data_IF_267206097734
#
_entry.id   IF_267206097734
#
_cell.length_a   1.000
_cell.length_b   1.000
_cell.length_c   1.000
_cell.angle_alpha   90.00
_cell.angle_beta   90.00
_cell.angle_gamma   90.00
#
_symmetry.space_group_name_H-M   'P 1'
#
loop_
_entity.id
_entity.type
_entity.pdbx_description
1 polymer ?
#
# COMPACT_ATOMS: atom_id res chain seq x y z
N UNK A 1 2.20 -1.54 -24.34
CA UNK A 1 1.92 -2.17 -22.95
C UNK A 1 0.96 -1.10 -21.67
N UNK A 2 0.06 -2.06 -21.61
CA UNK A 2 -0.77 -0.40 -20.39
C UNK A 2 -0.64 -1.54 -18.75
N UNK A 3 0.11 -0.40 -18.41
CA UNK A 3 -0.49 -0.13 -17.08
C UNK A 3 -1.85 -0.26 -16.68
N UNK A 4 -2.96 -0.31 -16.07
CA UNK A 4 -4.63 0.00 -16.08
C UNK A 4 -4.53 0.00 -14.49
N UNK A 5 -4.75 1.14 -14.19
CA UNK A 5 -4.83 1.64 -13.04
C UNK A 5 -6.39 1.94 -13.19
N UNK A 6 -7.08 1.15 -12.25
CA UNK A 6 -8.59 1.29 -12.30
C UNK A 6 -9.56 1.74 -11.05
N UNK A 7 -9.48 3.09 -11.21
CA UNK A 7 -9.98 4.07 -9.99
C UNK A 7 -11.60 4.13 -10.01
N UNK A 8 -12.11 3.60 -8.65
CA UNK A 8 -13.66 3.42 -8.88
C UNK A 8 -13.67 3.96 -7.55
N UNK A 9 -15.12 5.22 -7.48
CA UNK A 9 -15.37 5.60 -6.59
C UNK A 9 -16.71 5.07 -5.90
N UNK A 10 -17.34 5.02 -5.01
CA UNK A 10 -18.21 4.31 -4.35
C UNK A 10 -19.69 3.90 -5.26
N UNK A 11 -20.46 3.01 -5.09
CA UNK A 11 -21.95 2.85 -5.87
C UNK A 11 -22.24 2.61 -7.17
N UNK A 12 -21.41 2.84 -7.90
CA UNK A 12 -21.50 2.13 -9.41
C UNK A 12 -21.11 1.02 -10.11
N UNK A 13 -21.10 0.00 -9.41
CA UNK A 13 -20.99 -1.68 -9.37
C UNK A 13 -19.16 -1.89 -9.92
N UNK A 14 -18.35 -0.68 -9.67
CA UNK A 14 -16.66 -0.83 -10.42
C UNK A 14 -16.20 -2.39 -9.23
N UNK A 15 -16.68 -2.19 -8.06
CA UNK A 15 -15.91 -3.72 -7.24
C UNK A 15 -16.28 -5.23 -8.13
N UNK A 16 -17.49 -4.93 -8.70
CA UNK A 16 -17.83 -6.56 -9.87
C UNK A 16 -17.16 -5.76 -10.83
N UNK A 17 -16.95 -5.02 -11.69
CA UNK A 17 -15.78 -5.04 -12.72
C UNK A 17 -14.56 -5.47 -12.47
N UNK A 18 -13.93 -4.67 -11.17
CA UNK A 18 -12.55 -4.81 -10.61
C UNK A 18 -12.69 -6.54 -10.58
N UNK A 19 -13.65 -7.16 -9.89
CA UNK A 19 -13.57 -8.63 -9.55
C UNK A 19 -13.40 -9.03 -11.08
N UNK A 20 -14.07 -9.15 -11.94
CA UNK A 20 -14.55 -10.05 -13.21
C UNK A 20 -12.99 -9.42 -14.10
N UNK A 21 -12.49 -8.13 -14.16
CA UNK A 21 -11.64 -7.96 -14.93
C UNK A 21 -10.18 -8.50 -14.15
N UNK A 22 -9.68 -9.10 -12.67
CA UNK A 22 -9.09 -9.74 -12.36
C UNK A 22 -9.12 -11.32 -12.97
N UNK A 23 -10.14 -11.43 -12.74
CA UNK A 23 -10.50 -12.84 -12.81
C UNK A 23 -9.88 -13.23 -14.31
N UNK A 24 -10.17 -12.66 -15.55
CA UNK A 24 -9.90 -12.64 -16.79
C UNK A 24 -8.31 -12.89 -16.89
N UNK A 25 -7.89 -11.29 -15.61
CA UNK A 25 -5.78 -11.84 -16.18
C UNK A 25 -4.90 -12.51 -15.42
N UNK A 26 -5.68 -13.86 -15.45
CA UNK A 26 -5.39 -15.23 -14.99
C UNK A 26 -3.14 -15.48 -15.13
N UNK A 27 -2.62 -14.74 -16.36
CA UNK A 27 -1.07 -14.41 -16.62
C UNK A 27 -0.40 -13.08 -15.74
N UNK A 28 -1.25 -12.59 -15.22
CA UNK A 28 -0.55 -11.48 -14.43
C UNK A 28 -0.77 -11.27 -12.62
N UNK A 29 0.50 -10.70 -11.98
CA UNK A 29 -0.13 -10.79 -10.65
C UNK A 29 -0.50 -9.12 -10.18
N UNK A 30 -1.66 -9.81 -10.24
CA UNK A 30 -2.74 -8.49 -9.52
C UNK A 30 -2.47 -7.49 -7.74
N UNK A 31 -2.80 -6.75 -8.05
CA UNK A 31 -2.68 -5.77 -6.65
C UNK A 31 -3.87 -5.01 -6.61
N UNK A 32 -5.01 -5.51 -5.87
CA UNK A 32 -6.16 -4.75 -5.13
C UNK A 32 -5.80 -3.83 -3.99
N UNK A 33 -5.90 -2.36 -4.07
CA UNK A 33 -5.89 -1.06 -3.03
C UNK A 33 -6.85 -1.23 -2.55
N UNK A 34 -7.42 -0.64 -1.24
CA UNK A 34 -8.57 -0.04 -0.60
C UNK A 34 -8.22 0.84 0.37
N UNK A 35 -8.44 1.75 1.45
CA UNK A 35 -8.40 2.61 2.54
C UNK A 35 -8.81 2.00 3.73
N UNK A 36 -9.98 1.28 3.77
CA UNK A 36 -10.48 0.72 4.91
C UNK A 36 -10.17 -1.04 5.05
N UNK A 37 -10.13 -1.76 6.26
CA UNK A 37 -10.27 -3.02 6.34
C UNK A 37 -11.44 -3.86 6.02
N UNK A 38 -12.77 -2.56 5.88
CA UNK A 38 -13.82 -3.53 6.12
C UNK A 38 -14.22 -3.10 4.19
N UNK A 39 -13.72 -2.30 3.60
CA UNK A 39 -13.84 -2.20 2.25
C UNK A 39 -12.66 -3.45 1.55
N UNK A 40 -11.78 -3.79 2.39
CA UNK A 40 -10.50 -5.15 1.98
C UNK A 40 -11.55 -6.42 2.51
N UNK A 41 -12.12 -6.61 2.79
CA UNK A 41 -13.14 -7.55 3.61
C UNK A 41 -14.19 -8.00 2.47
N UNK A 42 -14.68 -6.98 2.40
CA UNK A 42 -15.89 -6.63 1.47
C UNK A 42 -15.39 -7.19 -0.10
N UNK A 43 -14.46 -6.61 -0.63
CA UNK A 43 -13.91 -7.15 -2.09
C UNK A 43 -13.67 -8.34 -1.78
N UNK A 44 -12.80 -9.14 -0.92
CA UNK A 44 -12.97 -10.38 -0.48
C UNK A 44 -14.03 -11.50 -0.76
N UNK A 45 -15.00 -11.08 0.32
CA UNK A 45 -16.45 -11.43 0.28
C UNK A 45 -16.95 -12.05 -1.26
N UNK A 46 -17.02 -10.49 -2.06
CA UNK A 46 -17.25 -10.22 -3.16
C UNK A 46 -16.67 -11.42 -4.34
N UNK A 47 -15.03 -11.44 -4.01
CA UNK A 47 -14.21 -12.86 -4.89
C UNK A 47 -14.63 -13.94 -4.10
N UNK A 48 -15.38 -14.05 -3.17
CA UNK A 48 -15.71 -15.54 -3.04
C UNK A 48 -16.99 -16.16 -3.58
N UNK A 49 -18.23 -14.73 -3.44
CA UNK A 49 -19.50 -15.19 -4.13
C UNK A 49 -18.94 -15.31 -5.65
N UNK A 50 -18.19 -14.62 -6.20
CA UNK A 50 -18.47 -15.09 -7.76
C UNK A 50 -17.38 -15.96 -8.04
N UNK A 51 -16.28 -16.71 -7.38
CA UNK A 51 -15.18 -17.81 -8.10
C UNK A 51 -15.23 -18.54 -6.90
N UNK A 52 -15.85 -18.66 -5.29
CA UNK A 52 -15.33 -19.34 -4.77
C UNK A 52 -13.96 -19.40 -3.88
N UNK A 53 -12.90 -18.80 -4.36
CA UNK A 53 -11.88 -18.63 -4.01
C UNK A 53 -11.05 -16.98 -4.43
N UNK A 54 -10.46 -16.69 -3.83
CA UNK A 54 -9.20 -15.64 -4.63
C UNK A 54 -8.25 -16.65 -5.67
N UNK A 55 -7.93 -16.01 -6.31
CA UNK A 55 -7.08 -16.26 -7.12
C UNK A 55 -5.52 -15.97 -6.53
N UNK A 56 -4.46 -17.47 -6.86
CA UNK A 56 -3.48 -17.20 -6.05
C UNK A 56 -2.72 -16.12 -6.87
N UNK A 57 -3.11 -15.43 -7.79
CA UNK A 57 -2.31 -14.65 -8.61
C UNK A 57 -2.76 -12.84 -8.37
N UNK A 58 -3.94 -13.09 -7.00
CA UNK A 58 -4.77 -11.80 -6.40
C UNK A 58 -4.39 -11.23 -5.36
N UNK A 59 -3.51 -10.41 -4.92
CA UNK A 59 -3.52 -9.45 -3.58
C UNK A 59 -4.38 -8.35 -3.21
N UNK A 60 -5.00 -9.36 -2.31
CA UNK A 60 -5.96 -7.28 -1.92
C UNK A 60 -5.87 -7.39 -0.58
N UNK A 61 -5.39 -5.73 -0.30
CA UNK A 61 -4.42 -5.49 0.98
C UNK A 61 -5.72 -3.73 1.29
N UNK A 62 -5.01 -3.30 2.41
CA UNK A 62 -5.21 -1.81 2.35
C UNK A 62 -3.81 -1.02 1.86
N UNK A 63 -3.88 0.14 1.26
CA UNK A 63 -2.89 0.65 0.96
C UNK A 63 -2.19 1.26 2.18
N UNK A 64 -2.44 1.25 3.65
CA UNK A 64 -1.13 1.58 4.49
C UNK A 64 -0.68 0.03 4.67
N UNK A 65 -1.49 -0.87 4.49
CA UNK A 65 -0.76 -2.71 4.85
C UNK A 65 0.14 -2.16 3.91
N UNK A 66 -0.18 -2.28 2.09
CA UNK A 66 0.78 -2.27 1.01
C UNK A 66 2.09 -0.87 1.57
N UNK A 67 1.84 0.19 2.08
CA UNK A 67 2.83 0.99 2.32
C UNK A 67 4.08 -0.04 3.07
N UNK A 68 3.30 -0.54 4.16
CA UNK A 68 3.95 -0.76 5.41
C UNK A 68 4.96 -2.17 5.46
N UNK A 69 4.11 -2.94 4.22
CA UNK A 69 4.99 -4.28 3.66
C UNK A 69 6.08 -3.72 2.76
N UNK A 70 5.78 -3.25 1.90
CA UNK A 70 6.43 -2.58 0.46
C UNK A 70 7.27 -1.31 0.47
N UNK A 71 7.27 -0.31 1.20
CA UNK A 71 7.47 0.88 1.32
C UNK A 71 8.65 1.04 2.35
N UNK A 72 7.92 0.70 3.89
CA UNK A 72 8.52 0.87 5.11
C UNK A 72 9.61 -0.32 5.20
N UNK A 73 8.91 -1.49 5.82
CA UNK A 73 9.70 -2.28 6.29
C UNK A 73 10.54 -3.03 5.72
N UNK A 74 10.94 -2.83 3.94
CA UNK A 74 12.18 -3.48 3.33
C UNK A 74 13.04 -2.41 3.83
N UNK A 75 12.85 -1.02 3.67
CA UNK A 75 13.72 -0.11 3.80
C UNK A 75 13.54 0.91 4.95
N UNK A 76 12.76 0.80 5.91
CA UNK A 76 13.06 1.67 7.09
C UNK A 76 14.46 1.98 7.37
N UNK A 77 15.62 0.93 7.59
CA UNK A 77 16.92 1.37 7.52
C UNK A 77 17.76 2.55 7.11
N UNK A 78 17.13 2.83 6.43
CA UNK A 78 17.79 4.33 5.49
C UNK A 78 17.53 5.44 5.98
N UNK A 79 16.39 5.23 7.06
CA UNK A 79 15.98 6.25 7.82
C UNK A 79 15.91 6.04 9.40
N UNK A 80 15.47 5.14 9.78
CA UNK A 80 15.15 4.75 11.37
C UNK A 80 15.72 3.01 11.40
N UNK A 81 17.19 2.92 12.45
CA UNK A 81 17.33 1.71 12.34
C UNK A 81 17.21 0.88 13.40
N UNK A 82 16.06 1.07 13.96
CA UNK A 82 15.32 0.52 14.97
C UNK A 82 13.80 -0.02 14.03
N UNK A 83 13.28 -0.95 14.95
CA UNK A 83 11.73 -2.17 14.49
C UNK A 83 10.75 -0.98 14.53
N UNK A 84 10.09 -0.76 13.24
CA UNK A 84 8.40 0.04 13.12
C UNK A 84 7.82 -1.53 14.02
N UNK A 85 7.26 -1.21 14.52
CA UNK A 85 6.46 -2.82 15.07
C UNK A 85 5.04 -2.58 14.09
N UNK A 86 4.23 -1.34 13.88
CA UNK A 86 3.07 -1.29 13.24
C UNK A 86 2.82 -0.18 12.71
N UNK A 87 1.28 0.19 12.51
CA UNK A 87 0.81 1.48 11.75
C UNK A 87 0.01 1.93 13.24
N UNK A 88 -0.65 3.17 13.05
CA UNK A 88 -1.44 3.90 13.78
C UNK A 88 -1.85 4.75 12.77
N UNK A 89 -3.41 4.46 13.19
CA UNK A 89 -4.73 5.04 12.34
C UNK A 89 -4.79 6.98 13.38
N UNK A 90 -4.63 7.45 12.56
CA UNK A 90 -4.86 9.53 12.94
C UNK A 90 -6.10 10.30 12.42
N UNK A 91 -6.62 10.61 12.92
CA UNK A 91 -7.64 11.22 11.89
C UNK A 91 -7.53 13.04 11.95
N UNK A 92 -6.41 13.36 12.84
CA UNK A 92 -5.59 14.63 12.48
C UNK A 92 -4.05 14.20 12.06
N UNK A 93 -3.64 15.75 11.68
CA UNK A 93 -2.24 15.73 11.62
C UNK A 93 -1.39 15.65 13.07
N UNK A 94 -0.57 14.49 12.86
CA UNK A 94 0.31 13.71 13.95
C UNK A 94 1.52 14.50 14.33
N UNK A 95 2.23 14.47 15.06
CA UNK A 95 3.71 14.89 15.47
C UNK A 95 3.92 16.64 15.12
N UNK A 96 2.54 17.38 15.70
CA UNK A 96 3.22 18.85 15.11
C UNK A 96 4.01 19.38 15.87
N UNK A 97 4.41 20.43 14.99
CA UNK A 97 5.86 20.89 15.02
C UNK A 97 7.37 20.05 15.34
N UNK A 98 7.21 19.01 14.78
CA UNK A 98 7.93 17.91 14.88
C UNK A 98 8.89 18.11 13.45
N UNK A 99 10.26 18.30 13.92
CA UNK A 99 11.07 18.23 12.43
C UNK A 99 11.44 17.09 12.04
N UNK A 100 11.60 16.51 10.53
CA UNK A 100 11.39 15.63 10.07
C UNK A 100 12.94 14.89 10.12
N UNK A 101 13.73 15.52 10.65
CA UNK A 101 15.30 15.21 11.24
C UNK A 101 15.61 14.47 12.38
N UNK A 102 14.04 14.63 13.44
CA UNK A 102 14.26 13.78 14.44
C UNK A 102 13.08 12.43 13.72
N UNK A 103 13.18 11.66 13.20
CA UNK A 103 12.28 10.63 12.69
C UNK A 103 11.38 10.08 13.79
N UNK A 104 12.21 9.78 14.57
CA UNK A 104 11.17 8.96 15.90
C UNK A 104 10.55 10.08 16.04
N UNK A 105 10.71 11.25 16.62
CA UNK A 105 9.00 12.05 16.74
C UNK A 105 8.27 12.48 15.54
N UNK A 106 8.59 12.34 14.05
CA UNK A 106 8.06 13.02 13.18
C UNK A 106 6.82 11.93 12.76
N UNK A 107 7.67 10.69 12.99
CA UNK A 107 6.91 9.48 11.97
C UNK A 107 6.22 8.42 13.07
N UNK A 108 6.85 8.30 14.20
CA UNK A 108 6.17 7.31 15.12
C UNK A 108 5.38 7.83 16.29
N UNK A 109 4.85 6.86 17.02
CA UNK A 109 4.72 6.90 18.44
C UNK A 109 5.41 6.48 19.08
N UNK A 110 4.84 7.07 20.34
CA UNK A 110 5.74 6.31 21.90
C UNK A 110 5.98 4.49 21.75
N UNK A 111 5.09 3.88 20.88
CA UNK A 111 5.08 2.74 21.01
C UNK A 111 5.76 1.68 19.58
N UNK A 112 6.52 3.27 18.76
CA UNK A 112 7.08 2.56 17.61
C UNK A 112 6.32 2.05 16.57
N UNK A 113 4.80 2.42 16.55
CA UNK A 113 4.15 2.94 15.46
C UNK A 113 4.48 3.84 14.35
N UNK A 114 4.18 3.62 13.19
CA UNK A 114 3.96 4.55 12.32
C UNK A 114 2.79 5.11 11.71
N UNK A 115 2.52 6.65 11.95
CA UNK A 115 1.29 7.65 11.80
C UNK A 115 0.91 7.38 10.35
N UNK A 116 -0.43 6.90 10.49
CA UNK A 116 -0.87 6.79 8.81
C UNK A 116 -1.08 7.95 7.61
N UNK A 117 -0.95 9.32 8.67
CA UNK A 117 -0.68 10.15 7.91
C UNK A 117 0.93 10.75 6.99
N UNK A 118 1.72 9.71 8.02
CA UNK A 118 3.26 9.76 7.48
C UNK A 118 3.75 8.84 6.90
N UNK A 119 3.26 7.46 6.55
CA UNK A 119 3.70 6.71 6.30
C UNK A 119 4.03 6.65 4.87
N UNK A 120 3.27 7.36 4.19
CA UNK A 120 3.58 7.48 2.20
C UNK A 120 5.03 8.48 2.51
N UNK A 121 5.13 9.59 3.52
CA UNK A 121 6.05 10.29 3.03
C UNK A 121 7.09 9.71 3.84
N UNK A 122 7.43 8.81 4.70
CA UNK A 122 8.36 7.51 5.13
C UNK A 122 8.67 7.08 4.13
N UNK A 123 7.58 6.53 3.57
CA UNK A 123 8.08 5.59 2.18
C UNK A 123 8.86 6.10 1.07
N UNK A 124 8.37 7.22 0.89
CA UNK A 124 8.99 8.25 -0.40
C UNK A 124 10.56 8.44 -0.04
N UNK A 125 10.78 8.67 1.33
CA UNK A 125 12.30 8.98 2.18
C UNK A 125 13.16 7.89 1.67
N UNK A 126 12.21 7.00 2.22
CA UNK A 126 13.20 5.51 2.20
C UNK A 126 13.71 5.35 0.65
N UNK A 127 12.70 5.65 -0.57
CA UNK A 127 12.81 5.34 -1.88
C UNK A 127 14.15 6.60 -2.12
N UNK A 128 14.12 8.06 -1.59
CA UNK A 128 14.87 8.86 -1.80
C UNK A 128 16.34 8.08 -1.12
N UNK A 129 16.47 8.15 -0.38
CA UNK A 129 17.82 7.57 0.38
C UNK A 129 18.47 6.08 0.18
N UNK A 130 17.37 5.42 -0.73
CA UNK A 130 17.71 4.10 -0.85
C UNK A 130 18.13 4.04 -2.36
N UNK A 131 18.30 5.55 -3.09
CA UNK A 131 18.48 5.67 -4.37
C UNK A 131 17.67 4.70 -5.27
N UNK A 132 16.11 4.84 -5.35
CA UNK A 132 15.29 4.28 -5.61
C UNK A 132 14.46 2.66 -5.62
N UNK A 133 15.35 2.36 -4.57
CA UNK A 133 15.49 1.09 -4.66
C UNK A 133 13.75 0.15 -3.95
N UNK A 134 12.62 0.94 -3.25
CA UNK A 134 11.32 0.95 -3.51
C UNK A 134 10.83 0.72 -4.65
N UNK A 135 10.78 1.78 -5.13
CA UNK A 135 10.18 1.98 -6.70
C UNK A 135 10.95 0.73 -7.56
N UNK A 136 12.14 0.50 -7.72
CA UNK A 136 12.95 -0.34 -8.30
C UNK A 136 11.91 -1.86 -7.90
N UNK A 137 11.51 -2.24 -6.63
CA UNK A 137 11.21 -3.61 -6.11
C UNK A 137 9.92 -3.73 -6.61
N UNK A 138 8.86 -2.59 -6.09
CA UNK A 138 7.85 -2.19 -7.02
C UNK A 138 7.37 -2.79 -7.97
N UNK A 139 8.17 -2.60 -9.00
CA UNK A 139 8.40 -2.53 -10.51
C UNK A 139 9.17 -4.11 -11.34
N UNK A 140 9.41 -4.93 -10.00
CA UNK A 140 9.84 -5.97 -10.31
C UNK A 140 8.68 -7.23 -9.88
N UNK A 141 7.88 -6.60 -8.89
CA UNK A 141 6.50 -7.49 -7.96
C UNK A 141 5.75 -7.12 -8.98
N UNK A 142 4.98 -6.04 -9.31
CA UNK A 142 3.93 -5.31 -10.17
C UNK A 142 4.60 -5.69 -11.36
N UNK A 143 4.91 -6.36 -12.45
CA UNK A 143 5.26 -6.39 -13.59
C UNK A 143 5.14 -5.39 -14.91
N UNK A 144 3.69 -4.89 -14.40
CA UNK A 144 3.41 -3.22 -14.79
C UNK A 144 3.18 -2.14 -14.27
N UNK A 145 4.64 -1.57 -13.75
CA UNK A 145 4.04 -0.49 -13.39
C UNK A 145 5.17 0.70 -14.26
N UNK A 146 5.32 1.20 -15.17
CA UNK A 146 5.81 2.35 -15.87
C UNK A 146 5.27 3.19 -15.66
N UNK A 147 6.32 4.60 -14.66
CA UNK A 147 6.20 5.67 -14.54
C UNK A 147 6.20 6.46 -15.47
N UNK A 148 5.59 7.73 -16.17
CA UNK A 148 5.43 8.50 -16.87
C UNK A 148 6.02 9.70 -16.06
N UNK A 149 7.81 10.09 -16.42
CA UNK A 149 7.81 11.54 -15.82
C UNK A 149 6.69 12.71 -16.83
#
# INVERSE_FOLDING_TARGET
MNNKVIIAAAGSGKTTHLIETALLLRNATILITTFTDENEKEIRTRFFERNGCIPSNVVIQTWFSFLLQHGVRPYQGYLYDKNIVGLSLVNSQSALRSQETNVERHYLTGDKKIYSDKIAKFACRCDERSNGAVISRLSKIYTHTRWLN
#
